data_IF_811265825633
#
_entry.id   IF_811265825633
#
_cell.length_a   1.000
_cell.length_b   1.000
_cell.length_c   1.000
_cell.angle_alpha   90.00
_cell.angle_beta   90.00
_cell.angle_gamma   90.00
#
_symmetry.space_group_name_H-M   'P 1'
#
loop_
_entity.id
_entity.type
_entity.pdbx_description
1 polymer ?
#
# COMPACT_ATOMS: atom_id res chain seq x y z
N UNK A 1 -3.26 9.01 -9.62
CA UNK A 1 -2.07 8.75 -9.00
C UNK A 1 -1.69 10.08 -7.51
N UNK A 2 -1.95 10.43 -7.26
CA UNK A 2 -2.32 11.45 -5.47
C UNK A 2 -2.63 10.79 -4.79
N UNK A 3 -1.60 10.44 -3.60
CA UNK A 3 -2.00 9.56 -2.31
C UNK A 3 -2.22 10.64 -0.84
N UNK A 4 -3.02 9.76 -0.12
CA UNK A 4 -3.00 10.47 0.91
C UNK A 4 -2.61 10.03 1.95
N UNK A 5 -1.24 10.04 2.76
CA UNK A 5 -0.61 9.02 3.44
C UNK A 5 -0.91 9.14 4.77
N UNK A 6 -1.91 8.59 5.08
CA UNK A 6 -2.06 8.92 7.31
C UNK A 6 -0.83 8.28 8.15
N UNK A 7 -0.77 8.56 8.84
CA UNK A 7 -0.13 8.63 9.86
C UNK A 7 -0.82 8.33 11.32
N UNK A 8 0.07 8.05 12.45
CA UNK A 8 -0.32 8.21 13.66
C UNK A 8 -0.30 9.58 13.77
N UNK A 9 -1.27 10.27 15.35
CA UNK A 9 -1.99 11.25 15.48
C UNK A 9 -2.40 12.05 14.61
N UNK A 10 -3.33 11.50 14.02
CA UNK A 10 -4.03 12.41 12.49
C UNK A 10 -3.08 12.98 11.66
N UNK A 11 -1.49 13.08 11.96
CA UNK A 11 -0.56 13.07 10.66
C UNK A 11 -1.20 13.08 9.60
N UNK A 12 -0.67 14.16 8.33
CA UNK A 12 -1.04 14.10 6.94
C UNK A 12 0.18 14.05 6.07
N UNK A 13 0.56 13.26 5.32
CA UNK A 13 1.05 13.36 4.84
C UNK A 13 0.58 13.47 3.50
N UNK A 14 1.28 13.62 1.74
CA UNK A 14 1.00 13.74 0.43
C UNK A 14 2.11 12.42 -0.26
N UNK A 15 1.15 11.99 -1.17
CA UNK A 15 2.32 10.84 -1.78
C UNK A 15 1.79 10.90 -3.20
N UNK A 16 2.56 9.44 -3.89
CA UNK A 16 1.77 9.88 -5.02
C UNK A 16 2.19 7.99 -5.45
N UNK A 17 1.67 7.37 -6.39
CA UNK A 17 1.64 5.80 -6.78
C UNK A 17 2.40 5.85 -7.94
N UNK A 18 3.72 5.26 -7.54
CA UNK A 18 5.01 5.10 -8.51
C UNK A 18 5.01 3.46 -9.29
N UNK A 19 4.16 2.47 -8.60
CA UNK A 19 4.45 1.14 -8.85
C UNK A 19 2.75 0.52 -8.36
N UNK A 20 2.18 -0.41 -9.01
CA UNK A 20 0.99 -1.36 -7.91
C UNK A 20 1.71 -1.68 -6.76
N UNK A 21 0.93 -0.80 -5.52
CA UNK A 21 1.46 -1.17 -4.48
C UNK A 21 2.76 -0.22 -3.53
N UNK A 22 3.06 0.66 -4.63
CA UNK A 22 4.26 1.73 -4.20
C UNK A 22 3.92 3.08 -4.12
N UNK A 23 4.03 3.57 -3.28
CA UNK A 23 3.69 5.41 -2.56
C UNK A 23 5.25 5.78 -2.66
N UNK A 24 5.49 6.80 -3.35
CA UNK A 24 6.44 8.21 -2.88
C UNK A 24 6.06 8.95 -2.03
N UNK A 25 6.94 9.29 -0.66
CA UNK A 25 6.50 9.96 0.15
C UNK A 25 7.50 11.28 0.66
N UNK A 26 7.51 11.68 1.57
CA UNK A 26 8.57 12.48 1.80
C UNK A 26 8.95 11.79 3.17
N UNK A 27 10.47 11.32 3.53
CA UNK A 27 10.85 10.36 4.71
C UNK A 27 10.53 11.36 5.72
N UNK A 28 10.53 12.59 6.31
CA UNK A 28 9.71 13.24 7.60
C UNK A 28 8.68 12.39 8.12
N UNK A 29 7.84 11.86 6.93
CA UNK A 29 6.36 11.11 7.63
C UNK A 29 6.69 9.98 7.94
N UNK A 30 7.64 9.22 8.20
CA UNK A 30 8.12 8.30 8.61
C UNK A 30 8.16 8.19 10.62
N UNK A 31 8.36 9.40 10.90
CA UNK A 31 7.64 9.62 12.14
C UNK A 31 6.46 9.36 12.63
N UNK A 32 6.00 9.24 12.04
CA UNK A 32 4.57 9.14 12.09
C UNK A 32 3.63 7.97 11.78
N UNK A 33 4.59 6.79 11.65
CA UNK A 33 4.12 5.39 11.61
C UNK A 33 3.02 4.71 12.70
N UNK A 34 2.29 3.69 12.41
CA UNK A 34 2.18 2.95 11.02
C UNK A 34 1.55 4.14 10.11
N UNK A 35 1.65 3.63 8.92
CA UNK A 35 1.63 4.44 7.83
C UNK A 35 0.26 3.85 7.29
N UNK A 36 -0.92 4.16 6.81
CA UNK A 36 -1.69 3.81 5.96
C UNK A 36 -1.90 4.91 4.50
N UNK A 37 -1.79 4.56 3.43
CA UNK A 37 -2.27 4.80 2.23
C UNK A 37 -3.77 4.48 2.11
N UNK A 38 -4.18 6.09 1.49
CA UNK A 38 -5.34 6.05 1.12
C UNK A 38 -5.42 6.75 -0.68
N UNK A 39 -5.77 5.45 -1.92
CA UNK A 39 -6.12 6.65 -2.88
C UNK A 39 -6.92 6.80 -3.84
N UNK A 40 -7.56 7.60 -4.65
CA UNK A 40 -8.69 8.02 -5.31
C UNK A 40 -9.54 8.43 -4.65
N UNK A 41 -8.90 9.85 -3.39
CA UNK A 41 -9.90 10.69 -2.50
C UNK A 41 -9.82 11.93 -3.74
N UNK A 42 -11.13 11.96 -3.78
CA UNK A 42 -11.16 13.71 -4.59
C UNK A 42 -11.56 14.74 -3.41
N UNK A 43 -12.51 14.26 -2.69
CA UNK A 43 -12.32 15.18 -1.14
C UNK A 43 -12.22 14.55 -0.04
N UNK A 44 -11.69 15.41 1.08
CA UNK A 44 -10.68 14.79 2.41
C UNK A 44 -11.96 14.34 3.39
N UNK A 45 -13.64 14.77 3.26
CA UNK A 45 -14.17 14.85 4.26
C UNK A 45 -14.78 13.71 4.37
N UNK A 46 -15.46 13.06 3.17
CA UNK A 46 -16.49 12.07 2.84
C UNK A 46 -15.60 10.78 2.04
N UNK A 47 -15.76 9.78 3.04
CA UNK A 47 -15.48 8.44 2.20
C UNK A 47 -16.04 7.83 0.80
N UNK A 48 -15.00 8.19 -0.33
CA UNK A 48 -15.94 8.05 -2.01
C UNK A 48 -15.62 6.22 -2.17
N UNK A 49 -16.77 5.74 -2.89
CA UNK A 49 -16.61 4.14 -3.33
C UNK A 49 -14.99 4.10 -4.34
N UNK A 50 -14.49 5.18 -4.51
CA UNK A 50 -13.12 5.05 -5.68
C UNK A 50 -12.17 4.64 -4.37
N UNK A 51 -12.42 5.32 -3.21
CA UNK A 51 -11.39 5.09 -2.14
C UNK A 51 -10.37 3.70 -2.02
N UNK A 52 -9.50 3.53 -2.32
CA UNK A 52 -8.35 2.29 -1.92
C UNK A 52 -7.64 2.66 -0.85
N UNK A 53 -7.99 1.64 -0.21
CA UNK A 53 -6.44 2.11 1.56
C UNK A 53 -6.03 0.52 1.49
N UNK A 54 -4.79 0.61 1.67
CA UNK A 54 -3.40 -0.12 2.22
C UNK A 54 -2.66 0.02 3.28
N UNK A 55 -2.70 -0.64 4.03
CA UNK A 55 -1.66 0.16 5.24
C UNK A 55 -0.67 -0.60 4.93
N UNK A 56 0.85 0.38 5.12
CA UNK A 56 2.03 -0.25 4.86
C UNK A 56 3.08 -0.96 5.29
N UNK A 57 3.39 -2.15 5.10
CA UNK A 57 3.86 -3.14 5.26
C UNK A 57 5.60 -3.00 5.41
N UNK A 58 6.04 -2.28 4.39
CA UNK A 58 7.21 -2.54 4.09
C UNK A 58 7.69 -0.80 3.83
N UNK A 59 8.98 0.22 4.54
CA UNK A 59 9.30 1.00 4.65
C UNK A 59 10.69 1.26 4.30
N UNK A 60 10.69 1.82 3.00
CA UNK A 60 12.39 1.77 2.35
C UNK A 60 12.53 3.53 2.50
N UNK A 61 13.06 3.41 3.68
CA UNK A 61 14.06 4.99 3.92
C UNK A 61 15.48 4.85 3.33
N UNK A 62 15.81 6.07 2.72
CA UNK A 62 17.43 6.00 2.48
C UNK A 62 18.14 6.07 3.92
N UNK A 63 19.53 5.36 4.13
CA UNK A 63 20.25 5.44 5.25
C UNK A 63 20.89 6.62 5.83
N UNK A 64 20.91 7.84 5.00
CA UNK A 64 21.49 8.91 4.99
C UNK A 64 20.67 9.85 5.62
N UNK A 65 19.19 9.51 5.29
CA UNK A 65 17.98 10.50 5.85
C UNK A 65 18.51 10.80 7.39
N UNK A 66 18.82 11.95 7.46
CA UNK A 66 19.17 12.71 8.91
C UNK A 66 17.42 13.67 9.46
N UNK A 67 17.71 14.55 8.69
CA UNK A 67 16.51 15.54 8.19
C UNK A 67 16.38 16.40 7.04
N UNK A 68 14.85 17.17 6.80
CA UNK A 68 14.41 17.53 5.50
C UNK A 68 15.38 18.87 5.15
N UNK A 69 16.21 19.09 6.01
CA UNK A 69 17.73 20.38 5.69
C UNK A 69 18.56 19.37 5.08
N UNK A 70 18.90 18.34 5.68
CA UNK A 70 20.11 17.45 4.87
C UNK A 70 19.86 16.96 3.55
N UNK A 71 19.07 17.15 3.37
CA UNK A 71 18.35 16.33 2.00
C UNK A 71 17.82 14.73 1.78
N UNK A 72 17.64 14.06 1.04
CA UNK A 72 16.81 12.20 0.58
C UNK A 72 16.13 12.15 1.49
N UNK A 73 14.89 13.52 1.51
CA UNK A 73 13.60 13.50 2.34
C UNK A 73 12.80 12.99 1.55
N UNK A 74 12.97 11.19 1.20
CA UNK A 74 12.00 10.53 0.31
C UNK A 74 12.07 9.08 0.66
N UNK A 75 11.20 8.61 0.88
CA UNK A 75 10.49 7.34 1.53
C UNK A 75 9.55 6.38 0.52
N UNK A 76 9.68 5.08 0.51
CA UNK A 76 9.17 3.89 -0.34
C UNK A 76 8.36 3.53 0.81
N UNK A 77 6.54 3.41 0.50
CA UNK A 77 6.05 3.17 0.95
C UNK A 77 5.71 1.88 0.32
N UNK A 78 5.98 0.47 0.86
CA UNK A 78 5.39 -0.79 -0.28
C UNK A 78 4.21 -1.35 0.88
N UNK A 79 3.06 -1.19 0.32
CA UNK A 79 1.60 -2.46 0.78
C UNK A 79 2.36 -3.65 0.16
N UNK A 80 0.76 -4.52 0.84
CA UNK A 80 0.86 -6.25 0.24
C UNK A 80 -0.27 -5.92 -0.62
N UNK A 81 -1.07 -5.12 -0.93
CA UNK A 81 -2.32 -5.47 -1.18
C UNK A 81 -2.69 -5.80 -2.86
N UNK A 82 -2.51 -6.94 -3.27
CA UNK A 82 -2.48 -7.96 -4.43
C UNK A 82 -1.34 -8.51 -4.58
N UNK A 83 -0.70 -8.95 -3.59
CA UNK A 83 0.66 -9.50 -3.68
C UNK A 83 -0.03 -10.96 -3.07
N UNK A 84 0.76 -11.90 -4.33
CA UNK A 84 0.21 -13.28 -4.32
C UNK A 84 0.25 -14.10 -3.26
N UNK A 85 -0.84 -15.10 -2.74
CA UNK A 85 0.14 -15.86 -1.48
C UNK A 85 0.43 -17.46 -1.81
N UNK A 86 1.68 -17.67 -2.54
CA UNK A 86 2.51 -18.49 -3.02
C UNK A 86 2.91 -19.56 -1.59
N UNK A 87 2.56 -20.40 -2.27
CA UNK A 87 3.38 -22.17 -0.99
C UNK A 87 3.23 -22.99 -2.53
N UNK A 88 5.15 -24.04 -2.24
CA UNK A 88 5.53 -25.01 -3.12
C UNK A 88 5.87 -24.15 -4.66
N UNK A 89 6.21 -22.69 -4.62
CA UNK A 89 5.85 -22.32 -6.03
C UNK A 89 4.86 -22.27 -6.77
N UNK A 90 3.48 -22.27 -6.04
CA UNK A 90 2.44 -22.26 -7.03
C UNK A 90 1.57 -21.36 -6.19
N UNK A 91 0.79 -20.23 -6.56
CA UNK A 91 -0.07 -19.27 -6.42
C UNK A 91 -1.58 -19.78 -6.07
N UNK A 92 -1.87 -19.40 -4.45
CA UNK A 92 -3.13 -19.95 -4.17
C UNK A 92 -4.27 -18.45 -3.90
N UNK A 93 -3.50 -17.80 -3.42
CA UNK A 93 -4.46 -16.27 -3.11
C UNK A 93 -3.61 -15.52 -3.65
N UNK A 94 -4.56 -13.95 -3.32
CA UNK A 94 -4.42 -12.47 -3.96
C UNK A 94 -4.70 -12.05 -2.83
N UNK A 95 -3.55 -11.61 -1.77
CA UNK A 95 -3.57 -10.84 -0.26
C UNK A 95 -4.86 -9.49 -1.09
N UNK A 96 -6.30 -9.30 0.25
CA UNK A 96 -7.33 -8.70 -0.19
C UNK A 96 -7.32 -7.68 0.42
N UNK A 97 -7.51 -8.43 1.90
CA UNK A 97 -7.21 -7.03 3.31
C UNK A 97 -7.01 -7.54 4.07
N UNK A 98 -6.57 -6.96 5.55
CA UNK A 98 -6.17 -7.65 6.65
C UNK A 98 -7.61 -6.96 7.77
N UNK A 99 -7.70 -8.67 8.48
CA UNK A 99 -9.26 -8.48 9.31
C UNK A 99 -8.91 -7.96 10.88
N UNK A 100 -7.45 -8.14 11.14
CA UNK A 100 -6.86 -7.95 12.60
C UNK A 100 -5.66 -8.71 12.77
N UNK A 101 -4.72 -8.02 13.98
CA UNK A 101 -3.30 -8.63 13.95
C UNK A 101 -2.76 -10.04 13.82
N UNK A 102 -3.66 -10.85 13.32
CA UNK A 102 -3.10 -12.10 13.31
C UNK A 102 -4.13 -12.83 12.05
N UNK A 103 -4.96 -12.15 10.99
CA UNK A 103 -5.83 -13.02 10.31
C UNK A 103 -5.62 -11.75 9.07
N UNK A 104 -5.40 -12.38 7.93
CA UNK A 104 -4.84 -11.90 6.56
C UNK A 104 -5.82 -12.66 5.65
N UNK A 105 -7.02 -11.62 4.94
CA UNK A 105 -8.16 -12.41 4.01
C UNK A 105 -7.42 -12.48 2.49
N UNK A 106 -7.37 -13.60 1.91
CA UNK A 106 -6.81 -13.61 0.38
C UNK A 106 -7.78 -13.97 -0.53
N UNK A 107 -8.47 -13.40 -1.77
CA UNK A 107 -9.11 -13.92 -2.62
C UNK A 107 -8.48 -15.31 -3.16
N UNK A 108 -8.84 -16.78 -2.86
CA UNK A 108 -8.73 -18.03 -3.72
C UNK A 108 -9.07 -17.90 -4.79
N UNK A 109 -7.89 -18.05 -5.77
CA UNK A 109 -7.67 -17.83 -6.94
C UNK A 109 -8.18 -18.99 -7.64
N UNK A 110 -8.52 -20.47 -7.54
CA UNK A 110 -8.40 -21.76 -8.27
C UNK A 110 -9.90 -21.41 -9.15
N UNK A 111 -10.91 -21.17 -8.42
CA UNK A 111 -11.87 -21.27 -9.27
C UNK A 111 -11.92 -19.89 -10.54
N UNK A 112 -11.19 -19.05 -10.37
CA UNK A 112 -11.21 -17.98 -11.49
C UNK A 112 -10.41 -18.11 -13.00
N UNK A 113 -9.62 -19.72 -12.50
CA UNK A 113 -8.32 -19.53 -13.19
C UNK A 113 -8.75 -20.04 -14.85
N UNK A 114 -9.91 -20.81 -14.90
CA UNK A 114 -10.29 -20.69 -16.50
C UNK A 114 -10.50 -19.67 -17.22
N UNK A 115 -11.06 -18.49 -16.22
CA UNK A 115 -11.64 -17.08 -16.54
C UNK A 115 -10.67 -16.33 -16.88
N UNK A 116 -9.45 -16.17 -16.32
CA UNK A 116 -7.97 -16.09 -16.39
C UNK A 116 -7.85 -16.66 -17.79
N UNK A 117 -7.40 -17.55 -18.22
CA UNK A 117 -7.06 -18.24 -18.77
C UNK A 117 -7.43 -18.02 -20.33
N UNK A 118 -8.74 -17.94 -20.60
CA UNK A 118 -9.40 -16.99 -21.20
C UNK A 118 -9.15 -15.86 -21.41
N UNK A 119 -8.88 -14.90 -20.89
CA UNK A 119 -8.69 -13.24 -21.21
C UNK A 119 -7.10 -13.66 -21.17
N UNK A 120 -6.29 -14.02 -20.99
CA UNK A 120 -5.10 -13.96 -21.33
C UNK A 120 -4.85 -14.17 -22.42
N UNK A 121 -5.41 -15.07 -23.51
CA UNK A 121 -5.31 -15.99 -24.98
C UNK A 121 -5.57 -15.12 -25.64
#
# INVERSE_FOLDING_TARGET
YVARVQGEDNHVCGGFLVAPNWVVTAAQCYEHKPLTVILGAHTTPRREESWRTFEVQDYHCPKDYESPKKGNDILLLKGDAGDPLVCNNKAYGIFSYKLNSWTSVYTYIAPYLPWVDKVMK
#
